data_IF_409370491988
#
_entry.id   IF_409370491988
#
_cell.length_a   1.000
_cell.length_b   1.000
_cell.length_c   1.000
_cell.angle_alpha   90.00
_cell.angle_beta   90.00
_cell.angle_gamma   90.00
#
_symmetry.space_group_name_H-M   'P 1'
#
loop_
_entity.id
_entity.type
_entity.pdbx_description
1 polymer ?
#
# COMPACT_ATOMS: atom_id res chain seq x y z
N UNK A 1 -15.29 -14.64 16.55
CA UNK A 1 -14.23 -13.68 16.38
C UNK A 1 -15.48 -11.65 16.04
N UNK A 2 -14.66 -11.48 16.78
CA UNK A 2 -15.86 -9.88 16.62
C UNK A 2 -15.65 -8.90 15.83
N UNK A 3 -16.54 -8.55 14.62
CA UNK A 3 -16.88 -7.89 13.56
C UNK A 3 -15.60 -6.53 14.32
N UNK A 4 -15.34 -6.25 15.61
CA UNK A 4 -14.35 -5.19 15.68
C UNK A 4 -13.18 -5.49 15.25
N UNK A 5 -12.54 -6.81 15.49
CA UNK A 5 -11.22 -6.82 14.97
C UNK A 5 -11.13 -6.42 13.45
N UNK A 6 -11.83 -7.10 12.63
CA UNK A 6 -11.72 -6.67 11.13
C UNK A 6 -11.81 -5.42 10.75
N UNK A 7 -12.76 -4.75 11.80
CA UNK A 7 -13.01 -3.50 11.14
C UNK A 7 -11.88 -2.17 11.67
N UNK A 8 -10.89 -2.79 12.59
CA UNK A 8 -10.15 -1.67 13.67
C UNK A 8 -8.51 -1.94 12.46
N UNK A 9 -8.60 -3.35 12.44
CA UNK A 9 -7.12 -3.60 11.74
C UNK A 9 -7.45 -3.03 10.41
N UNK A 10 -8.67 -3.06 9.38
CA UNK A 10 -8.88 -2.66 8.22
C UNK A 10 -8.69 -0.68 8.46
N UNK A 11 -9.03 -0.17 9.15
CA UNK A 11 -8.98 1.37 9.53
C UNK A 11 -7.03 1.57 9.51
N UNK A 12 -6.27 0.83 10.12
CA UNK A 12 -5.24 0.83 10.51
C UNK A 12 -4.19 0.40 9.30
N UNK A 13 -4.57 -0.25 8.30
CA UNK A 13 -4.02 -0.89 7.05
C UNK A 13 -4.44 0.44 5.95
N UNK A 14 -5.70 0.30 6.27
CA UNK A 14 -5.73 1.61 5.50
C UNK A 14 -5.20 3.13 5.69
N UNK A 15 -4.72 3.63 7.17
CA UNK A 15 -3.63 4.37 7.41
C UNK A 15 -2.83 4.68 6.61
N UNK A 16 -2.07 2.95 7.30
CA UNK A 16 -0.91 3.12 6.52
C UNK A 16 -0.24 2.91 5.27
N UNK A 17 -1.97 2.39 4.52
CA UNK A 17 -1.39 2.79 2.90
C UNK A 17 -1.98 3.80 2.65
N UNK A 18 -2.12 4.92 3.47
CA UNK A 18 -2.86 6.22 2.87
C UNK A 18 -3.79 6.32 2.17
N UNK A 19 -5.33 5.18 2.04
CA UNK A 19 -6.31 5.33 1.71
C UNK A 19 -6.98 6.70 2.33
N UNK A 20 -6.54 7.54 0.94
CA UNK A 20 -7.42 9.04 1.28
C UNK A 20 -8.80 9.45 0.47
N UNK A 21 -9.42 9.07 0.65
CA UNK A 21 -10.81 10.44 -0.76
C UNK A 21 -10.56 11.19 -1.31
N UNK A 22 -9.85 12.29 -0.90
CA UNK A 22 -9.33 13.05 -1.61
C UNK A 22 -8.10 13.01 -3.32
N UNK A 23 -7.28 11.98 -2.53
CA UNK A 23 -6.47 11.59 -3.37
C UNK A 23 -6.98 10.63 -4.21
N UNK A 24 -8.35 9.74 -4.22
CA UNK A 24 -9.01 8.71 -5.17
C UNK A 24 -9.76 9.40 -5.99
N UNK A 25 -10.04 11.16 -5.76
CA UNK A 25 -11.11 11.65 -6.69
C UNK A 25 -10.48 11.59 -8.11
N UNK A 26 -11.23 10.91 -9.07
CA UNK A 26 -11.60 10.84 -10.37
C UNK A 26 -10.72 9.35 -10.73
N UNK A 27 -10.50 8.20 -9.69
CA UNK A 27 -9.76 7.10 -10.16
C UNK A 27 -11.03 6.65 -11.14
N UNK A 28 -11.86 6.42 -10.66
CA UNK A 28 -12.68 6.12 -11.30
C UNK A 28 -14.49 6.91 -11.52
N UNK A 29 -15.54 6.83 -12.37
CA UNK A 29 -16.22 7.24 -12.81
C UNK A 29 -17.01 7.87 -11.45
N UNK A 30 -17.38 6.55 -10.78
CA UNK A 30 -18.16 6.95 -9.36
C UNK A 30 -16.97 7.23 -8.41
N UNK A 31 -17.19 9.06 -7.95
CA UNK A 31 -15.99 9.89 -7.17
C UNK A 31 -15.82 8.75 -5.52
N UNK A 32 -17.29 8.13 -4.82
CA UNK A 32 -16.76 8.06 -3.60
C UNK A 32 -16.76 6.69 -3.73
N UNK A 33 -16.96 6.08 -4.74
CA UNK A 33 -16.53 4.76 -4.38
C UNK A 33 -15.03 3.89 -4.41
N UNK A 34 -13.55 4.39 -5.16
CA UNK A 34 -12.65 4.24 -4.85
C UNK A 34 -12.10 4.21 -3.74
N UNK A 35 -12.31 4.92 -2.14
CA UNK A 35 -12.00 4.69 -1.02
C UNK A 35 -12.72 3.99 0.01
N UNK A 36 -14.01 3.73 -0.18
CA UNK A 36 -14.57 2.48 0.21
C UNK A 36 -14.74 1.34 -0.44
N UNK A 37 -13.94 0.87 -2.13
CA UNK A 37 -13.78 -0.34 -2.52
C UNK A 37 -12.43 -0.73 -2.27
N UNK A 38 -11.38 -0.15 -1.60
CA UNK A 38 -10.10 -0.28 -1.05
C UNK A 38 -10.11 -0.81 0.33
N UNK A 39 -11.50 0.07 1.10
CA UNK A 39 -11.50 -0.33 2.84
C UNK A 39 -12.29 -1.86 2.49
N UNK A 40 -12.78 -2.10 1.92
CA UNK A 40 -13.73 -3.56 1.63
C UNK A 40 -12.61 -4.31 1.35
N UNK A 41 -11.56 -4.07 0.14
CA UNK A 41 -10.88 -4.84 -0.47
C UNK A 41 -10.13 -5.61 1.04
N UNK A 42 -9.35 -4.34 1.68
CA UNK A 42 -8.81 -4.90 2.80
C UNK A 42 -9.70 -5.60 3.79
N UNK A 43 -10.54 -5.39 4.44
CA UNK A 43 -11.44 -6.17 5.43
C UNK A 43 -11.65 -7.19 4.79
N UNK A 44 -11.93 -7.64 3.73
CA UNK A 44 -12.00 -8.77 3.52
C UNK A 44 -10.84 -10.17 3.40
N UNK A 45 -10.04 -9.25 3.32
CA UNK A 45 -8.44 -10.17 3.42
C UNK A 45 -8.20 -9.98 5.19
N UNK A 46 -8.71 -9.21 5.88
CA UNK A 46 -7.94 -9.26 7.04
C UNK A 46 -9.01 -10.46 7.83
N UNK A 47 -10.69 -10.13 6.79
CA UNK A 47 -11.33 -11.08 7.82
C UNK A 47 -11.19 -12.84 7.42
N UNK A 48 -10.41 -13.04 6.36
CA UNK A 48 -10.08 -14.33 6.07
C UNK A 48 -8.74 -14.73 6.25
N UNK A 49 -7.91 -13.92 7.45
CA UNK A 49 -6.48 -14.20 7.69
C UNK A 49 -5.47 -14.43 6.86
N UNK A 50 -5.51 -13.58 5.78
CA UNK A 50 -4.74 -13.11 4.67
C UNK A 50 -3.47 -12.78 5.23
N UNK A 51 -2.29 -13.24 5.21
CA UNK A 51 -0.69 -12.90 5.18
C UNK A 51 -0.31 -11.69 4.80
N UNK A 52 -0.02 -10.73 6.42
CA UNK A 52 0.39 -9.16 5.81
C UNK A 52 1.35 -9.34 4.30
N UNK A 53 2.14 -10.22 4.03
CA UNK A 53 2.79 -10.51 3.09
C UNK A 53 2.21 -10.33 1.13
N UNK A 54 0.66 -10.66 1.43
CA UNK A 54 -0.02 -11.64 0.51
C UNK A 54 -0.90 -10.29 0.33
N UNK A 55 -1.30 -9.57 1.50
CA UNK A 55 -1.83 -8.31 1.60
C UNK A 55 -0.72 -6.93 0.78
N UNK A 56 0.36 -7.53 0.88
CA UNK A 56 1.26 -6.55 0.17
C UNK A 56 1.02 -6.75 -0.76
N UNK A 57 1.61 -8.00 -1.77
CA UNK A 57 1.55 -8.57 -3.02
C UNK A 57 0.62 -7.74 -3.71
N UNK A 58 -0.71 -7.91 -2.86
CA UNK A 58 -2.01 -7.79 -3.66
C UNK A 58 -1.93 -6.34 -3.94
N UNK A 59 -1.39 -5.00 -2.93
CA UNK A 59 -1.15 -3.76 -3.30
C UNK A 59 -0.41 -3.88 -4.28
N UNK A 60 0.92 -4.38 -3.76
CA UNK A 60 2.48 -3.70 -4.47
C UNK A 60 2.00 -4.14 -6.47
N UNK A 61 2.16 -5.62 -6.52
CA UNK A 61 1.58 -5.86 -7.86
C UNK A 61 0.56 -5.44 -8.56
N UNK A 62 -0.32 -4.77 -7.83
CA UNK A 62 -1.59 -4.01 -8.25
C UNK A 62 -1.56 -3.88 -9.94
N UNK A 63 -2.43 -4.37 -10.61
CA UNK A 63 -2.95 -3.86 -11.73
C UNK A 63 -4.31 -3.94 -12.07
N UNK A 64 -4.78 -3.08 -12.88
CA UNK A 64 -6.36 -2.77 -12.69
C UNK A 64 -7.37 -4.04 -12.98
N UNK A 65 -6.07 -4.54 -14.45
CA UNK A 65 -6.61 -5.98 -15.05
C UNK A 65 -6.34 -7.29 -13.81
N UNK A 66 -7.23 -8.34 -13.88
CA UNK A 66 -6.65 -9.23 -13.35
C UNK A 66 -6.12 -10.29 -14.71
N UNK A 67 -4.89 -10.93 -13.82
CA UNK A 67 -4.41 -12.32 -15.02
C UNK A 67 -5.43 -12.42 -16.31
N UNK A 68 -4.58 -12.44 -17.88
CA UNK A 68 -5.29 -12.93 -18.74
C UNK A 68 -6.71 -11.70 -18.98
N UNK A 69 -7.00 -10.93 -18.06
CA UNK A 69 -8.69 -10.33 -18.51
C UNK A 69 -8.27 -9.33 -19.68
N UNK A 70 -9.03 -9.51 -20.37
CA UNK A 70 -8.91 -8.27 -21.87
C UNK A 70 -10.03 -7.31 -21.43
N UNK A 71 -9.43 -6.10 -22.25
CA UNK A 71 -10.13 -5.02 -21.93
C UNK A 71 -11.91 -4.77 -21.54
N UNK A 72 -12.19 -6.12 -22.64
CA UNK A 72 -13.66 -5.70 -22.82
C UNK A 72 -14.45 -6.78 -21.09
N UNK A 73 -13.97 -7.46 -20.85
CA UNK A 73 -13.98 -8.32 -19.82
C UNK A 73 -13.63 -7.62 -18.62
N UNK A 74 -12.75 -6.95 -18.56
CA UNK A 74 -12.26 -5.85 -17.47
C UNK A 74 -13.42 -4.86 -17.40
N UNK A 75 -13.75 -4.41 -18.27
CA UNK A 75 -14.58 -3.10 -18.36
C UNK A 75 -16.37 -3.86 -18.20
N UNK A 76 -16.87 -4.76 -18.46
CA UNK A 76 -18.02 -5.39 -18.45
C UNK A 76 -17.86 -5.56 -16.34
N UNK A 77 -16.73 -5.99 -16.24
CA UNK A 77 -16.49 -6.54 -14.54
C UNK A 77 -16.94 -5.23 -13.76
N UNK A 78 -16.20 -4.30 -13.98
CA UNK A 78 -15.86 -3.14 -13.50
C UNK A 78 -17.26 -2.25 -13.63
N UNK A 79 -18.01 -2.15 -14.51
CA UNK A 79 -19.28 -1.77 -15.09
C UNK A 79 -20.25 -2.43 -13.50
N UNK A 80 -20.25 -3.76 -13.55
CA UNK A 80 -21.16 -4.51 -12.66
C UNK A 80 -20.91 -4.37 -11.46
N UNK A 81 -20.07 -4.36 -11.20
CA UNK A 81 -19.33 -3.63 -9.35
C UNK A 81 -19.87 -2.79 -9.33
N UNK A 82 -19.76 -1.31 -10.53
CA UNK A 82 -20.13 0.20 -10.36
C UNK A 82 -21.63 0.10 -10.23
N UNK A 83 -22.41 -0.74 -11.14
CA UNK A 83 -23.59 -0.90 -11.31
C UNK A 83 -24.02 -1.81 -10.10
N UNK A 84 -23.66 -1.68 -9.28
CA UNK A 84 -23.90 -3.01 -7.66
C UNK A 84 -25.00 -4.03 -8.22
N UNK A 85 -24.52 -4.48 -8.76
CA UNK A 85 -25.19 -5.69 -9.58
C UNK A 85 -24.74 -7.04 -8.59
N UNK A 86 -25.57 -8.10 -8.31
CA UNK A 86 -25.06 -9.06 -7.07
C UNK A 86 -24.39 -9.78 -7.50
N UNK A 87 -23.74 -10.11 -6.53
CA UNK A 87 -22.36 -11.50 -6.05
C UNK A 87 -21.22 -10.28 -7.13
N UNK A 88 -21.32 -9.32 -7.36
CA UNK A 88 -20.08 -8.23 -7.99
C UNK A 88 -19.59 -7.60 -6.96
N UNK A 89 -18.49 -7.38 -6.07
CA UNK A 89 -17.84 -6.54 -5.32
C UNK A 89 -16.41 -6.61 -5.69
N UNK A 90 -16.02 -5.34 -5.82
CA UNK A 90 -14.47 -5.13 -5.75
C UNK A 90 -13.79 -5.55 -4.81
N UNK A 91 -14.33 -6.24 -3.49
CA UNK A 91 -13.31 -6.98 -2.74
C UNK A 91 -12.93 -7.90 -3.05
N UNK A 92 -13.72 -8.88 -3.99
CA UNK A 92 -13.63 -10.19 -4.52
C UNK A 92 -12.31 -10.33 -5.88
N UNK A 93 -11.60 -8.80 -6.17
CA UNK A 93 -10.66 -8.95 -7.46
C UNK A 93 -9.38 -9.09 -6.18
N UNK A 94 -8.44 -9.75 -7.43
CA UNK A 94 -7.27 -10.12 -6.86
C UNK A 94 -6.40 -8.94 -6.38
N UNK A 95 -6.13 -7.79 -6.84
CA UNK A 95 -5.33 -6.99 -6.69
C UNK A 95 -6.07 -5.29 -6.46
N UNK A 96 -5.42 -4.53 -5.59
CA UNK A 96 -5.52 -3.37 -5.79
C UNK A 96 -5.28 -2.09 -6.28
N UNK A 97 -5.61 -1.59 -7.31
CA UNK A 97 -5.53 -0.73 -7.73
C UNK A 97 -5.22 0.63 -7.84
N UNK A 98 -5.99 1.01 -6.78
CA UNK A 98 -5.82 2.11 -6.31
C UNK A 98 -4.84 3.07 -5.94
N UNK A 99 -4.03 1.63 -5.02
CA UNK A 99 -3.25 2.34 -4.48
C UNK A 99 -1.94 3.27 -5.21
N UNK A 100 -1.62 2.59 -6.52
CA UNK A 100 -1.06 3.42 -7.89
C UNK A 100 -1.50 4.35 -7.99
N UNK A 101 -2.90 4.32 -8.53
CA UNK A 101 -4.05 5.29 -9.18
C UNK A 101 -3.96 6.98 -8.69
N UNK A 102 -3.88 7.13 -7.52
CA UNK A 102 -4.05 8.09 -6.38
C UNK A 102 -3.13 8.94 -7.14
N UNK A 103 -3.67 10.32 -6.78
CA UNK A 103 -3.20 11.96 -7.18
C UNK A 103 -1.65 12.09 -6.77
N UNK A 104 -1.31 11.83 -5.45
CA UNK A 104 -0.11 12.08 -4.52
C UNK A 104 0.95 11.03 -5.36
N UNK A 105 0.34 10.22 -6.25
CA UNK A 105 1.18 8.77 -6.66
C UNK A 105 1.77 9.66 -8.24
N UNK A 106 1.47 10.18 -8.95
CA UNK A 106 1.78 10.94 -10.02
C UNK A 106 3.20 10.44 -10.44
N UNK A 107 4.33 10.79 -9.91
CA UNK A 107 5.40 10.48 -10.25
C UNK A 107 6.30 9.29 -9.47
N UNK A 108 7.20 8.92 -10.51
CA UNK A 108 7.77 7.64 -9.87
C UNK A 108 8.92 7.96 -8.30
N UNK A 109 9.27 9.24 -8.19
CA UNK A 109 9.88 9.72 -6.89
C UNK A 109 8.16 9.65 -6.26
N UNK A 110 7.64 9.98 -6.19
CA UNK A 110 5.99 9.70 -5.05
C UNK A 110 6.26 8.57 -4.76
N UNK A 111 6.09 7.86 -5.66
CA UNK A 111 6.20 5.95 -5.35
C UNK A 111 7.35 5.71 -4.66
N UNK A 112 8.21 5.74 -4.85
CA UNK A 112 9.58 5.80 -3.73
C UNK A 112 9.15 6.17 -2.57
N UNK A 113 8.66 7.49 -2.18
CA UNK A 113 8.92 7.49 -1.47
C UNK A 113 7.41 7.39 -0.24
N UNK A 114 6.24 6.84 -0.80
CA UNK A 114 5.23 5.85 -0.37
C UNK A 114 5.62 4.68 -0.19
N UNK A 115 6.14 4.34 -1.03
CA UNK A 115 6.37 2.53 -1.00
C UNK A 115 7.66 2.66 0.32
N UNK A 116 8.08 3.68 0.59
CA UNK A 116 9.32 3.86 2.10
C UNK A 116 8.90 3.44 3.35
N UNK A 117 7.96 4.46 3.06
CA UNK A 117 7.15 4.82 4.09
C UNK A 117 6.20 3.60 4.50
N UNK A 118 5.29 3.28 3.49
CA UNK A 118 4.12 2.31 3.66
C UNK A 118 4.72 1.06 4.29
N UNK A 119 5.31 0.47 3.42
CA UNK A 119 6.50 -1.08 3.21
C UNK A 119 7.42 -1.24 4.15
N UNK A 120 8.30 0.10 4.53
CA UNK A 120 9.77 -0.28 4.70
C UNK A 120 9.72 0.73 6.21
N UNK A 121 8.70 1.13 6.04
CA UNK A 121 8.57 2.54 7.88
C UNK A 121 9.72 3.13 8.01
N UNK A 122 10.79 3.60 6.92
CA UNK A 122 11.27 4.67 6.85
C UNK A 122 11.13 5.73 6.03
N UNK A 123 11.73 7.32 6.49
CA UNK A 123 11.31 8.33 5.75
C UNK A 123 12.41 8.78 5.16
N UNK A 124 12.33 8.29 3.58
CA UNK A 124 13.81 8.56 2.46
C UNK A 124 13.74 9.84 1.93
N UNK A 125 12.82 11.17 2.13
CA UNK A 125 12.26 11.96 1.44
C UNK A 125 13.60 13.08 1.69
N UNK A 126 14.73 13.14 2.57
CA UNK A 126 15.65 13.88 2.21
C UNK A 126 16.45 13.33 0.97
N UNK A 127 16.50 11.73 1.30
CA UNK A 127 17.43 11.81 0.13
C UNK A 127 17.31 12.10 -1.13
N UNK A 128 16.30 12.39 -1.24
CA UNK A 128 15.96 13.16 -2.82
C UNK A 128 16.74 14.45 -3.48
N UNK A 129 17.19 15.01 -2.17
CA UNK A 129 18.45 16.32 -2.84
C UNK A 129 19.27 16.31 -2.12
N UNK A 130 19.62 15.62 -1.16
CA UNK A 130 20.59 15.36 -0.64
C UNK A 130 21.61 14.34 0.26
N UNK A 131 22.11 14.10 0.83
CA UNK A 131 22.57 12.63 1.75
C UNK A 131 21.55 12.96 2.97
N UNK A 132 20.72 11.95 3.46
CA UNK A 132 19.68 12.18 4.37
C UNK A 132 20.91 11.78 6.03
N UNK A 133 20.34 13.51 6.80
CA UNK A 133 21.42 13.88 8.23
C UNK A 133 21.35 12.68 8.84
N UNK A 134 20.50 11.57 9.04
CA UNK A 134 20.62 11.03 10.10
C UNK A 134 20.39 9.68 9.68
N UNK A 135 20.32 9.14 8.38
CA UNK A 135 20.29 8.11 8.00
C UNK A 135 21.56 7.25 7.03
N UNK A 136 21.83 6.50 6.40
CA UNK A 136 22.92 6.02 5.15
C UNK A 136 22.30 6.41 4.10
N UNK A 137 20.95 6.44 4.10
CA UNK A 137 20.50 6.70 2.67
C UNK A 137 21.13 8.00 1.62
N UNK A 138 21.87 7.83 0.25
CA UNK A 138 22.24 8.69 -0.31
C UNK A 138 21.21 9.34 -1.47
N UNK A 139 21.48 9.99 -2.05
CA UNK A 139 21.03 10.52 -3.30
C UNK A 139 20.79 9.89 -4.31
N UNK A 140 22.25 8.60 -4.29
CA UNK A 140 21.86 8.18 -5.66
C UNK A 140 21.28 6.70 -5.37
N UNK A 141 21.08 6.29 -3.97
CA UNK A 141 20.31 5.07 -3.82
C UNK A 141 18.97 5.41 -3.76
N UNK A 142 18.45 6.67 -3.85
CA UNK A 142 17.15 7.16 -3.82
C UNK A 142 16.84 7.01 -5.38
N UNK A 143 17.78 7.93 -6.52
CA UNK A 143 17.62 7.80 -7.53
C UNK A 143 17.83 6.13 -8.63
N UNK A 144 18.42 5.32 -7.41
CA UNK A 144 18.46 4.10 -8.19
C UNK A 144 17.39 3.22 -8.10
N UNK A 145 16.85 3.48 -6.71
CA UNK A 145 15.37 2.73 -5.97
C UNK A 145 14.54 2.99 -7.07
N UNK A 146 14.48 4.53 -7.33
CA UNK A 146 13.41 4.97 -8.15
C UNK A 146 12.96 4.37 -9.44
N UNK A 147 14.17 3.47 -10.00
CA UNK A 147 13.97 2.61 -11.39
C UNK A 147 12.74 1.38 -11.48
N UNK A 148 12.48 1.36 -10.32
CA UNK A 148 11.38 -0.34 -10.09
C UNK A 148 9.95 0.62 -10.21
N UNK A 149 10.31 2.15 -10.47
CA UNK A 149 8.79 2.38 -10.34
C UNK A 149 7.91 3.43 -11.74
N UNK A 150 9.47 3.38 -12.35
CA UNK A 150 9.42 3.93 -13.55
C UNK A 150 8.25 3.63 -14.83
N UNK A 151 8.02 2.29 -14.50
CA UNK A 151 7.23 1.44 -15.91
C UNK A 151 5.31 1.28 -15.08
N UNK A 152 5.51 1.98 -13.85
CA UNK A 152 3.88 1.11 -13.44
C UNK A 152 3.06 3.12 -13.62
N UNK A 153 2.20 3.14 -14.64
CA UNK A 153 1.39 3.70 -15.03
C UNK A 153 -0.33 4.16 -14.45
N UNK A 154 -0.68 5.18 -14.78
CA UNK A 154 -2.33 5.54 -14.32
C UNK A 154 -2.82 5.82 -15.62
N UNK A 155 -4.13 5.43 -16.13
CA UNK A 155 -4.87 6.40 -17.30
C UNK A 155 -5.03 5.44 -18.13
N UNK A 156 -5.54 6.01 -19.46
CA UNK A 156 -5.77 4.85 -20.93
C UNK A 156 -4.45 4.26 -21.17
N UNK A 157 -4.39 2.82 -21.29
CA UNK A 157 -3.62 2.19 -21.82
C UNK A 157 -3.35 1.79 -22.80
N UNK A 158 -2.15 2.42 -23.43
CA UNK A 158 -2.03 2.25 -24.84
C UNK A 158 -2.56 1.00 -25.81
N UNK A 159 -2.47 -0.17 -25.25
CA UNK A 159 -2.58 -0.82 -25.25
C UNK A 159 -4.56 -1.51 -26.05
N UNK A 160 -5.15 -0.37 -25.27
CA UNK A 160 -6.49 -1.01 -25.21
C UNK A 160 -6.60 0.84 -25.30
N UNK A 161 -6.41 1.83 -26.13
CA UNK A 161 -6.39 2.97 -26.47
C UNK A 161 -7.58 2.93 -27.32
N UNK A 162 -7.59 2.64 -28.64
CA UNK A 162 -8.91 2.31 -29.80
C UNK A 162 -10.25 1.81 -28.93
N UNK A 163 -10.09 0.89 -27.91
CA UNK A 163 -11.90 0.44 -27.56
C UNK A 163 -11.86 1.56 -26.49
N UNK A 164 -11.11 1.80 -25.20
CA UNK A 164 -11.77 2.95 -24.48
C UNK A 164 -11.95 4.46 -25.42
N UNK A 165 -11.46 4.87 -26.42
CA UNK A 165 -12.01 5.93 -27.18
C UNK A 165 -13.22 5.77 -28.02
N UNK A 166 -13.69 4.27 -28.48
CA UNK A 166 -14.45 4.57 -29.29
C UNK A 166 -16.01 4.02 -27.92
N UNK A 167 -15.51 3.96 -26.78
CA UNK A 167 -16.48 3.73 -26.11
C UNK A 167 -16.87 4.89 -25.84
N UNK A 168 -15.82 5.99 -25.55
CA UNK A 168 -16.25 7.38 -25.12
C UNK A 168 -16.76 8.39 -26.17
N UNK A 169 -16.51 7.80 -27.28
CA UNK A 169 -17.22 8.11 -28.63
C UNK A 169 -18.75 7.73 -28.74
N UNK A 170 -19.18 6.58 -28.72
CA UNK A 170 -20.88 6.07 -28.22
C UNK A 170 -21.55 6.67 -27.43
N UNK A 171 -20.74 6.64 -25.97
CA UNK A 171 -21.44 7.86 -25.13
C UNK A 171 -21.79 9.38 -25.65
N UNK A 172 -21.10 9.46 -26.42
CA UNK A 172 -21.58 11.15 -26.88
C UNK A 172 -20.09 12.06 -25.82
N UNK A 173 -19.24 11.34 -25.47
CA UNK A 173 -18.42 11.95 -24.23
C UNK A 173 -16.97 12.75 -24.94
N UNK A 174 -16.88 12.61 -26.60
CA UNK A 174 -15.54 12.66 -26.88
C UNK A 174 -14.85 13.91 -26.74
N UNK A 175 -15.70 14.89 -27.09
CA UNK A 175 -15.71 16.25 -26.79
C UNK A 175 -15.02 17.20 -25.21
N UNK A 176 -15.28 16.20 -24.28
CA UNK A 176 -14.71 16.24 -22.73
C UNK A 176 -13.61 15.71 -22.47
N UNK A 177 -12.84 16.40 -21.94
CA UNK A 177 -11.72 16.08 -20.91
C UNK A 177 -11.44 16.19 -19.62
N UNK A 178 -10.63 15.36 -18.87
CA UNK A 178 -10.37 15.17 -16.94
C UNK A 178 -11.54 15.04 -16.13
N UNK A 179 -11.93 15.98 -15.93
CA UNK A 179 -13.15 16.46 -14.57
C UNK A 179 -14.10 16.74 -15.19
N UNK A 180 -14.17 17.10 -16.52
CA UNK A 180 -15.64 16.96 -16.97
C UNK A 180 -16.10 15.59 -17.54
N UNK A 181 -15.11 15.02 -18.10
CA UNK A 181 -15.20 13.50 -18.94
C UNK A 181 -15.32 12.47 -17.56
N UNK A 182 -15.08 12.78 -16.38
CA UNK A 182 -15.60 11.81 -15.19
C UNK A 182 -16.93 11.91 -14.92
N UNK A 183 -17.11 13.08 -14.81
CA UNK A 183 -18.61 13.69 -14.48
C UNK A 183 -19.51 13.48 -15.57
N UNK A 184 -19.30 13.12 -17.01
CA UNK A 184 -20.57 12.60 -18.02
C UNK A 184 -20.20 10.81 -17.80
N UNK A 185 -19.37 10.32 -17.56
CA UNK A 185 -18.91 8.78 -17.30
C UNK A 185 -19.99 8.45 -16.00
N UNK A 186 -19.75 9.31 -15.03
CA UNK A 186 -20.74 8.92 -13.67
C UNK A 186 -22.11 8.89 -14.08
N UNK A 187 -22.95 9.90 -15.04
CA UNK A 187 -23.81 9.83 -15.41
C UNK A 187 -24.59 8.79 -16.22
N UNK A 188 -23.58 8.30 -16.70
CA UNK A 188 -24.13 7.17 -18.32
C UNK A 188 -23.80 6.09 -17.04
N UNK A 189 -22.91 5.79 -16.19
CA UNK A 189 -23.46 4.01 -15.33
C UNK A 189 -24.32 4.33 -14.66
N UNK A 190 -24.91 5.75 -13.47
CA UNK A 190 -25.92 5.52 -13.07
C UNK A 190 -27.20 5.69 -14.09
N UNK A 191 -27.04 6.10 -15.41
CA UNK A 191 -28.31 5.54 -15.95
C UNK A 191 -28.18 3.91 -16.28
N UNK A 192 -27.25 3.47 -15.95
CA UNK A 192 -27.16 1.75 -16.52
C UNK A 192 -26.49 1.28 -17.57
N UNK A 193 -25.79 2.46 -18.16
CA UNK A 193 -25.12 2.48 -19.36
C UNK A 193 -23.67 1.70 -19.06
N UNK A 194 -22.60 0.74 -20.25
CA UNK A 194 -21.54 0.42 -19.51
C UNK A 194 -20.24 1.38 -19.99
N UNK A 195 -19.61 1.78 -19.41
CA UNK A 195 -18.98 3.18 -19.85
C UNK A 195 -17.22 2.38 -19.19
N UNK A 196 -15.98 2.90 -19.72
CA UNK A 196 -14.90 2.68 -19.72
C UNK A 196 -14.30 3.30 -18.88
N UNK A 197 -13.41 2.44 -18.17
CA UNK A 197 -12.27 2.63 -16.90
C UNK A 197 -10.70 2.62 -17.48
N UNK A 198 -10.19 4.02 -16.55
CA UNK A 198 -8.99 4.17 -16.45
C UNK A 198 -8.06 3.15 -15.57
N UNK A 199 -6.89 2.83 -16.15
CA UNK A 199 -6.40 1.68 -15.92
C UNK A 199 -4.93 1.85 -14.77
N UNK A 200 -4.31 1.34 -14.01
CA UNK A 200 -3.14 0.81 -14.02
C UNK A 200 -2.64 -0.34 -14.26
N UNK A 201 -1.55 0.33 -15.10
CA UNK A 201 -0.66 -0.79 -16.14
C UNK A 201 0.52 -0.62 -15.83
N UNK A 202 1.49 -1.60 -15.90
CA UNK A 202 2.95 -1.69 -16.18
C UNK A 202 3.56 -1.68 -17.95
N UNK A 203 4.28 -0.65 -18.16
CA UNK A 203 4.66 -0.70 -19.62
C UNK A 203 6.07 -2.05 -19.84
N UNK A 204 5.98 -2.56 -20.69
CA UNK A 204 7.45 -3.55 -20.72
C UNK A 204 8.56 -2.48 -20.89
N UNK A 205 9.61 -3.45 -20.48
CA UNK A 205 11.06 -3.21 -20.93
C UNK A 205 11.04 -2.56 -22.19
N UNK A 206 12.02 -1.69 -22.84
CA UNK A 206 12.34 -1.60 -24.38
C UNK A 206 13.90 -2.11 -24.06
N UNK A 207 14.61 -2.84 -24.71
CA UNK A 207 16.29 -3.41 -24.85
C UNK A 207 16.44 -1.66 -25.11
N UNK A 208 17.66 -1.44 -24.24
CA UNK A 208 19.14 -0.14 -25.07
C UNK A 208 19.02 -0.67 -26.69
N UNK A 209 18.95 0.81 -26.80
CA UNK A 209 18.64 0.74 -28.35
C UNK A 209 20.32 0.93 -28.36
N UNK A 210 20.67 -0.01 -28.88
CA UNK A 210 22.13 -0.14 -29.63
C UNK A 210 22.32 1.30 -30.40
N UNK A 211 23.29 2.56 -29.42
CA UNK A 211 23.06 3.33 -30.36
C UNK A 211 23.66 3.79 -31.96
N UNK A 212 23.02 3.43 -33.00
CA UNK A 212 23.24 3.67 -34.05
C UNK A 212 23.29 5.71 -34.65
N UNK A 213 23.74 6.61 -33.81
CA UNK A 213 24.63 7.46 -34.49
C UNK A 213 23.59 8.40 -35.11
N UNK A 214 22.32 9.18 -34.64
CA UNK A 214 21.43 9.99 -35.07
C UNK A 214 20.98 11.12 -34.66
N UNK A 215 22.68 11.83 -34.04
CA UNK A 215 21.79 13.45 -33.22
C UNK A 215 21.20 13.92 -33.85
N UNK A 216 20.10 14.12 -34.17
CA UNK A 216 19.36 15.85 -34.42
C UNK A 216 18.86 16.24 -33.11
N UNK A 217 19.23 17.10 -32.54
CA UNK A 217 17.81 17.80 -31.91
C UNK A 217 16.16 18.07 -32.10
N UNK A 218 16.24 17.35 -30.58
CA UNK A 218 14.76 17.86 -30.52
C UNK A 218 14.27 18.27 -28.75
N UNK A 219 14.47 19.17 -28.58
CA UNK A 219 13.79 19.54 -26.95
C UNK A 219 14.20 19.32 -25.52
N UNK A 220 14.72 20.53 -25.02
CA UNK A 220 15.37 20.72 -23.85
C UNK A 220 13.42 21.13 -23.38
N UNK A 221 12.76 19.49 -22.74
CA UNK A 221 11.70 19.56 -21.68
C UNK A 221 12.30 18.05 -20.95
N UNK A 222 12.82 18.40 -20.08
CA UNK A 222 12.70 17.40 -18.98
C UNK A 222 12.05 16.10 -18.48
N UNK A 223 11.96 15.06 -19.77
CA UNK A 223 11.69 13.81 -19.58
C UNK A 223 12.53 12.38 -19.35
N UNK A 224 13.00 12.84 -17.99
CA UNK A 224 13.22 11.82 -17.42
C UNK A 224 12.68 10.32 -17.22
N UNK A 225 12.23 9.93 -18.04
CA UNK A 225 11.19 8.85 -18.28
C UNK A 225 11.57 7.66 -19.05
N UNK A 226 12.66 7.65 -19.42
CA UNK A 226 13.38 6.39 -19.72
C UNK A 226 13.50 5.25 -18.38
N UNK A 227 13.06 4.23 -18.53
CA UNK A 227 13.13 3.28 -17.53
C UNK A 227 15.00 2.93 -17.80
N UNK A 228 15.66 2.65 -16.77
CA UNK A 228 17.14 2.49 -16.50
C UNK A 228 16.91 1.10 -17.00
N UNK A 229 17.96 0.36 -17.08
CA UNK A 229 18.45 -1.59 -17.25
C UNK A 229 18.35 -1.97 -16.12
N UNK A 230 18.95 -1.36 -14.82
CA UNK A 230 18.80 -1.66 -13.34
C UNK A 230 18.29 -1.09 -12.67
N UNK A 231 17.92 -1.18 -11.59
CA UNK A 231 17.50 -0.60 -10.71
C UNK A 231 17.93 -1.50 -9.29
N UNK A 232 18.33 -0.32 -8.04
CA UNK A 232 18.76 -1.14 -6.87
C UNK A 232 18.19 -1.18 -5.35
N UNK A 233 17.90 -2.21 -5.18
CA UNK A 233 17.43 -2.49 -4.16
C UNK A 233 17.86 -1.83 -2.75
N UNK A 234 17.13 -1.02 -1.68
CA UNK A 234 17.49 -0.11 -0.12
C UNK A 234 18.11 -0.64 0.68
N UNK A 235 19.62 -0.91 0.32
CA UNK A 235 20.89 -1.34 1.13
C UNK A 235 21.19 -2.86 0.18
N UNK A 236 20.69 -3.30 -0.33
CA UNK A 236 20.80 -4.78 -1.08
C UNK A 236 21.53 -4.57 -2.87
N UNK A 237 21.12 -5.49 -3.42
CA UNK A 237 21.79 -5.73 -4.56
C UNK A 237 21.38 -4.66 -5.53
N UNK A 238 21.83 -4.82 -6.57
CA UNK A 238 20.95 -4.53 -7.82
C UNK A 238 20.54 -5.37 -8.62
N UNK A 239 19.21 -4.93 -9.67
CA UNK A 239 18.53 -5.62 -9.95
C UNK A 239 18.23 -5.44 -11.64
N UNK A 240 18.13 -6.48 -12.52
CA UNK A 240 18.23 -5.96 -13.67
C UNK A 240 16.63 -6.31 -14.34
N UNK A 241 16.18 -4.87 -14.37
CA UNK A 241 14.67 -4.42 -14.54
C UNK A 241 14.06 -4.47 -16.09
N UNK A 242 15.15 -4.14 -16.83
CA UNK A 242 14.34 -3.68 -17.63
C UNK A 242 14.47 -5.60 -18.73
N UNK A 243 14.36 -6.64 -17.89
CA UNK A 243 14.42 -7.85 -18.66
C UNK A 243 12.71 -8.66 -18.39
N UNK A 244 12.58 -7.80 -17.37
CA UNK A 244 10.90 -7.99 -16.02
C UNK A 244 10.31 -7.32 -17.03
N UNK A 245 8.74 -8.08 -16.99
CA UNK A 245 7.63 -7.75 -17.40
C UNK A 245 6.99 -6.32 -16.17
N UNK A 246 7.04 -7.05 -15.02
CA UNK A 246 7.26 -5.97 -13.37
C UNK A 246 8.64 -5.82 -12.92
N UNK A 247 9.18 -4.74 -12.81
CA UNK A 247 9.77 -4.48 -11.83
C UNK A 247 10.22 -4.67 -10.28
N UNK A 248 8.61 -4.43 -10.04
CA UNK A 248 7.65 -4.62 -8.78
C UNK A 248 7.53 -5.79 -8.26
N UNK A 249 8.13 -7.05 -9.13
CA UNK A 249 8.14 -8.47 -8.15
C UNK A 249 9.15 -8.69 -7.68
N UNK A 250 10.50 -7.49 -8.12
CA UNK A 250 11.43 -8.17 -7.50
C UNK A 250 11.52 -7.34 -5.98
N UNK A 251 11.01 -6.30 -6.34
CA UNK A 251 10.88 -5.59 -4.69
C UNK A 251 9.79 -6.34 -3.65
N UNK A 252 8.55 -7.24 -4.38
CA UNK A 252 7.76 -7.85 -3.56
C UNK A 252 8.82 -9.34 -2.54
N UNK A 253 9.66 -10.05 -4.11
CA UNK A 253 10.50 -10.87 -3.65
C UNK A 253 11.71 -10.26 -2.17
N UNK A 254 11.91 -9.30 -2.55
CA UNK A 254 13.03 -8.85 -1.75
C UNK A 254 12.21 -8.30 -0.22
N UNK A 255 11.08 -7.93 0.06
CA UNK A 255 10.08 -7.38 1.11
C UNK A 255 10.32 -8.92 1.85
N UNK A 256 10.04 -10.32 1.20
CA UNK A 256 9.58 -11.74 1.78
C UNK A 256 11.06 -12.30 2.19
N UNK A 257 12.21 -11.51 1.87
CA UNK A 257 13.39 -12.02 2.83
C UNK A 257 13.42 -12.11 3.82
N UNK A 258 14.42 -13.06 4.28
CA UNK A 258 14.35 -13.31 6.44
C UNK A 258 15.22 -12.38 6.35
N UNK A 259 16.07 -12.07 5.87
CA UNK A 259 16.96 -10.96 5.90
C UNK A 259 16.68 -9.18 5.31
N UNK A 260 15.24 -9.47 5.12
CA UNK A 260 15.15 -7.87 4.21
C UNK A 260 14.77 -7.37 5.98
N UNK A 261 15.80 -6.08 6.23
CA UNK A 261 15.76 -5.28 7.89
C UNK A 261 15.02 -4.54 8.11
N UNK A 262 13.79 -4.40 7.16
CA UNK A 262 12.46 -3.34 6.95
C UNK A 262 11.42 -4.23 7.70
N UNK A 263 10.94 -4.59 6.12
CA UNK A 263 9.34 -5.26 6.22
C UNK A 263 8.53 -5.66 7.07
N UNK A 264 9.14 -6.61 7.63
CA UNK A 264 8.81 -7.02 9.14
C UNK A 264 8.77 -6.13 10.07
N UNK A 265 9.91 -5.92 10.32
CA UNK A 265 10.08 -4.70 11.89
C UNK A 265 9.03 -3.68 11.65
N UNK A 266 8.84 -3.32 10.21
CA UNK A 266 7.88 -2.12 10.21
C UNK A 266 6.40 -2.17 10.71
N UNK A 267 6.24 -3.55 10.01
CA UNK A 267 4.56 -3.50 10.54
C UNK A 267 4.96 -4.05 11.78
N UNK A 268 5.65 -4.95 12.83
CA UNK A 268 5.39 -5.58 13.80
C UNK A 268 5.59 -4.38 14.73
N UNK A 269 6.18 -3.68 14.48
CA UNK A 269 6.68 -2.48 15.18
C UNK A 269 5.15 -1.37 15.44
N UNK A 270 4.47 -0.99 14.27
CA UNK A 270 3.26 -0.78 14.16
C UNK A 270 2.07 -1.09 15.05
N UNK A 271 2.36 -2.34 14.91
CA UNK A 271 1.41 -3.87 15.54
C UNK A 271 1.40 -3.32 17.21
N UNK A 272 2.73 -3.78 17.18
CA UNK A 272 3.12 -2.94 18.65
C UNK A 272 2.35 -1.77 19.49
N UNK A 273 2.81 -1.09 18.42
CA UNK A 273 2.37 0.85 19.11
C UNK A 273 0.85 0.66 19.25
N UNK A 274 -0.06 0.24 18.57
CA UNK A 274 -1.24 0.12 18.30
C UNK A 274 -1.45 -0.72 19.90
N UNK A 275 -1.28 -1.44 20.47
CA UNK A 275 -1.62 -1.76 21.65
C UNK A 275 -0.88 -1.02 22.44
N UNK A 276 0.61 -0.31 22.73
CA UNK A 276 0.83 0.04 23.68
C UNK A 276 1.17 1.65 23.73
N UNK A 277 0.66 2.09 22.52
CA UNK A 277 0.50 3.59 22.21
C UNK A 277 2.29 4.24 21.73
N UNK A 278 3.35 3.10 22.00
CA UNK A 278 4.27 3.45 21.56
C UNK A 278 4.94 2.23 20.93
N UNK A 279 5.86 2.59 20.35
CA UNK A 279 6.73 1.44 19.24
C UNK A 279 7.86 0.86 20.31
N UNK A 280 8.52 -0.34 19.81
CA UNK A 280 9.97 -0.49 20.13
C UNK A 280 10.74 0.64 19.49
N UNK A 281 10.77 0.89 18.40
CA UNK A 281 10.67 2.05 17.92
C UNK A 281 9.99 3.17 17.67
N UNK A 282 10.24 4.37 18.52
CA UNK A 282 9.26 5.57 18.08
C UNK A 282 9.79 7.03 17.94
N UNK A 283 9.21 7.51 16.87
CA UNK A 283 7.80 7.14 16.10
C UNK A 283 7.47 5.87 15.66
N UNK A 284 6.79 5.43 15.69
CA UNK A 284 6.31 3.67 14.99
C UNK A 284 6.85 3.78 13.47
N UNK A 285 6.53 5.03 12.20
CA UNK A 285 7.09 5.14 11.19
C UNK A 285 8.55 5.52 11.09
N UNK A 286 8.82 5.73 11.98
CA UNK A 286 10.65 6.22 11.88
C UNK A 286 11.55 5.03 12.24
N UNK A 287 11.28 3.84 11.34
CA UNK A 287 13.36 3.37 11.09
C UNK A 287 14.23 3.72 10.40
N UNK A 288 15.15 4.05 10.98
CA UNK A 288 16.12 4.89 10.94
C UNK A 288 17.43 4.66 11.69
N UNK A 289 18.97 4.76 11.50
CA UNK A 289 19.76 4.70 12.32
C UNK A 289 20.13 4.78 13.37
N UNK A 290 19.73 6.48 13.33
CA UNK A 290 20.05 7.15 14.59
C UNK A 290 18.67 7.08 15.50
N UNK A 291 17.45 5.91 15.58
CA UNK A 291 16.42 5.84 16.39
C UNK A 291 16.42 4.10 16.29
N UNK A 292 17.06 3.84 17.64
CA UNK A 292 17.40 2.37 17.39
C UNK A 292 16.25 1.64 18.34
N UNK A 293 15.94 0.78 18.03
CA UNK A 293 14.77 -0.13 19.30
C UNK A 293 14.99 0.22 20.83
N UNK A 294 14.00 0.67 20.96
CA UNK A 294 14.10 0.44 23.16
C UNK A 294 14.52 -1.20 23.04
N UNK A 295 14.13 -1.99 22.80
CA UNK A 295 14.70 -3.02 22.84
C UNK A 295 14.79 -4.48 21.36
N UNK A 296 15.71 -4.36 20.63
CA UNK A 296 16.34 -4.86 19.54
C UNK A 296 15.77 -6.33 19.43
N UNK A 297 16.57 -6.97 20.67
CA UNK A 297 15.89 -8.76 20.74
C UNK A 297 14.65 -8.61 20.51
N UNK A 298 13.35 -8.03 21.17
CA UNK A 298 12.28 -8.31 21.42
C UNK A 298 11.66 -7.91 19.58
N UNK A 299 11.96 -6.67 19.26
CA UNK A 299 11.79 -6.75 18.17
C UNK A 299 12.05 -7.92 16.46
N UNK A 300 13.23 -7.71 17.16
CA UNK A 300 14.07 -9.07 15.82
C UNK A 300 13.61 -10.59 16.04
N UNK A 301 12.91 -10.69 17.69
CA UNK A 301 11.83 -12.05 18.03
C UNK A 301 10.89 -12.25 17.36
N UNK A 302 9.93 -10.93 17.44
CA UNK A 302 8.65 -10.91 16.62
C UNK A 302 8.73 -10.81 15.55
N UNK A 303 9.52 -10.31 14.83
CA UNK A 303 9.77 -9.76 13.09
C UNK A 303 10.19 -11.65 12.77
N UNK A 304 11.29 -12.22 13.04
CA UNK A 304 11.45 -12.97 12.97
C UNK A 304 10.33 -14.56 12.91
N UNK A 305 9.67 -14.49 14.26
CA UNK A 305 8.55 -15.49 14.04
C UNK A 305 7.20 -14.95 13.10
N UNK A 306 6.95 -13.60 13.21
CA UNK A 306 5.80 -13.19 12.05
C UNK A 306 6.25 -13.88 11.01
N UNK A 307 7.63 -14.10 10.42
CA UNK A 307 7.49 -14.26 8.99
C UNK A 307 7.59 -16.20 9.08
N UNK A 308 8.15 -17.03 9.88
CA UNK A 308 8.01 -18.18 10.00
C UNK A 308 6.31 -18.25 9.92
N UNK A 309 5.31 -17.75 10.75
CA UNK A 309 4.15 -18.07 10.68
C UNK A 309 3.64 -17.23 9.60
N UNK A 310 4.25 -17.21 8.83
CA UNK A 310 3.88 -16.55 6.78
C UNK A 310 3.04 -14.99 7.14
N UNK A 311 3.64 -14.28 7.76
CA UNK A 311 3.11 -13.60 8.20
C UNK A 311 1.78 -13.00 8.84
N UNK A 312 1.19 -14.16 9.59
CA UNK A 312 0.16 -14.20 10.03
C UNK A 312 -0.39 -12.95 11.54
N UNK A 313 -1.17 -12.22 10.88
CA UNK A 313 -1.29 -11.02 12.17
C UNK A 313 -2.15 -11.36 13.16
N UNK A 314 -3.17 -12.40 12.81
CA UNK A 314 -3.36 -12.83 14.22
C UNK A 314 -2.76 -14.07 15.36
N UNK A 315 -1.64 -14.43 14.49
CA UNK A 315 -0.62 -15.16 15.29
C UNK A 315 0.63 -14.11 16.33
N UNK A 316 0.48 -12.89 15.66
CA UNK A 316 1.13 -11.85 16.01
C UNK A 316 0.36 -11.22 17.28
N UNK A 317 -0.40 -10.89 16.91
CA UNK A 317 -1.73 -10.21 17.95
C UNK A 317 -1.65 -11.15 19.31
N UNK A 318 -2.04 -12.55 19.34
CA UNK A 318 -2.06 -13.46 20.23
C UNK A 318 -0.68 -13.62 20.71
N UNK A 319 0.79 -13.40 19.86
CA UNK A 319 1.76 -13.49 20.89
C UNK A 319 1.89 -12.28 21.97
N UNK A 320 1.32 -11.17 21.12
CA UNK A 320 1.91 -9.57 22.12
C UNK A 320 0.74 -9.69 23.05
N UNK A 321 -0.35 -10.09 22.99
CA UNK A 321 -1.33 -10.49 23.69
C UNK A 321 -1.02 -11.26 25.27
N UNK A 322 -1.19 -12.00 25.03
CA UNK A 322 -0.19 -13.49 26.05
C UNK A 322 0.75 -12.90 26.57
N UNK A 323 1.88 -11.58 25.91
CA UNK A 323 3.30 -11.57 26.94
C UNK A 323 2.47 -11.05 28.15
N UNK A 324 3.85 -11.16 29.59
CA UNK A 324 4.10 -10.23 30.74
C UNK A 324 4.22 -9.11 30.12
N UNK A 325 4.18 -8.53 29.00
CA UNK A 325 4.40 -7.02 28.65
C UNK A 325 3.40 -6.33 28.78
N UNK A 326 2.62 -7.18 28.33
CA UNK A 326 0.68 -6.89 27.67
C UNK A 326 -0.03 -6.65 29.11
N UNK A 327 0.36 -7.74 29.61
CA UNK A 327 -0.37 -8.39 31.15
C UNK A 327 -0.49 -7.97 32.39
N UNK A 328 0.79 -6.42 31.76
CA UNK A 328 1.63 -5.76 33.60
C UNK A 328 0.83 -4.74 33.44
N UNK A 329 0.39 -4.39 35.10
CA UNK A 329 -0.37 -4.06 35.81
C UNK A 329 -0.15 -2.05 35.34
N UNK A 330 -0.68 -1.07 35.00
CA UNK A 330 -0.38 -0.19 35.17
C UNK A 330 0.10 0.84 36.18
N UNK A 331 -0.03 0.17 37.84
CA UNK A 331 0.73 0.83 39.17
C UNK A 331 1.86 0.42 38.64
N UNK A 332 2.35 1.83 39.20
CA UNK A 332 4.32 1.53 39.18
C UNK A 332 4.59 1.32 40.88
N UNK A 333 6.21 1.33 40.76
CA UNK A 333 6.68 0.83 41.97
C UNK A 333 7.77 2.56 41.76
N UNK A 334 8.35 2.32 42.90
CA UNK A 334 9.90 3.04 43.40
C UNK A 334 10.87 3.09 41.94
N UNK A 335 10.72 2.02 41.40
CA UNK A 335 12.13 2.09 40.33
C UNK A 335 11.00 2.31 38.89
N UNK A 336 10.28 1.98 38.56
CA UNK A 336 9.82 2.21 37.48
C UNK A 336 8.46 3.20 37.21
N UNK A 337 8.30 4.30 38.05
CA UNK A 337 7.60 5.37 38.06
C UNK A 337 7.70 6.34 36.66
N UNK A 338 9.42 6.61 36.26
CA UNK A 338 9.18 7.46 35.18
C UNK A 338 9.67 5.94 34.60
N UNK A 339 9.35 5.09 34.29
CA UNK A 339 10.05 4.85 32.68
C UNK A 339 8.40 4.66 32.42
N UNK A 340 9.04 5.60 30.72
CA UNK A 340 8.14 5.48 29.81
C UNK A 340 8.72 4.52 28.62
N UNK A 341 9.33 4.59 28.28
CA UNK A 341 10.53 3.48 27.37
C UNK A 341 10.55 2.06 27.24
N UNK A 342 10.69 1.04 28.84
CA UNK A 342 11.08 -0.32 28.29
C UNK A 342 9.50 -0.74 28.82
N UNK A 343 9.00 -0.34 28.63
CA UNK A 343 7.66 -1.25 28.89
C UNK A 343 7.07 -1.73 29.73
N UNK A 344 7.78 -1.48 31.32
CA UNK A 344 7.69 -1.66 32.70
C UNK A 344 6.44 -2.01 33.48
N UNK A 345 5.42 -1.06 32.86
CA UNK A 345 4.10 -1.14 33.28
C UNK A 345 3.59 -0.41 31.94
N UNK A 346 1.54 -0.52 32.17
CA UNK A 346 0.98 -0.10 31.21
C UNK A 346 0.72 1.22 31.48
N UNK A 347 0.86 1.52 30.02
CA UNK A 347 0.97 3.16 29.98
C UNK A 347 -1.08 3.37 29.80
N UNK A 348 -1.43 3.53 30.40
CA UNK A 348 -2.83 3.85 30.39
C UNK A 348 -3.31 4.94 28.77
N UNK A 349 -4.16 4.58 28.38
CA UNK A 349 -4.50 5.04 26.71
C UNK A 349 -6.32 5.07 26.55
N UNK A 350 -6.65 5.85 25.68
CA UNK A 350 -7.86 5.94 25.55
C UNK A 350 -8.14 4.95 24.65
N UNK A 351 -9.17 4.10 25.12
CA UNK A 351 -9.80 3.32 23.94
C UNK A 351 -10.65 3.64 22.67
N UNK A 352 -10.10 2.71 21.96
CA UNK A 352 -10.91 2.77 20.50
C UNK A 352 -11.97 2.72 20.58
N UNK A 353 -13.30 3.76 19.79
CA UNK A 353 -14.33 3.49 19.50
C UNK A 353 -14.92 1.76 19.39
N UNK A 354 -14.27 1.24 18.51
CA UNK A 354 -14.27 0.00 18.37
C UNK A 354 -14.53 -1.14 19.50
N UNK A 355 -12.89 -0.44 20.01
CA UNK A 355 -13.09 -1.47 20.86
C UNK A 355 -14.09 -1.32 22.50
N UNK A 356 -14.12 -0.01 22.05
CA UNK A 356 -15.54 0.19 23.55
C UNK A 356 -16.65 -0.53 23.10
N UNK A 357 -17.46 -0.34 22.03
CA UNK A 357 -18.24 -1.30 20.87
C UNK A 357 -18.08 -2.39 21.73
N UNK A 358 -17.16 -3.25 21.23
CA UNK A 358 -16.89 -4.62 21.52
C UNK A 358 -16.96 -4.75 22.81
N UNK A 359 -16.54 -3.97 24.20
CA UNK A 359 -16.40 -4.26 25.79
C UNK A 359 -17.78 -4.18 26.39
N UNK A 360 -18.49 -2.98 25.80
CA UNK A 360 -19.82 -2.84 25.82
C UNK A 360 -20.64 -4.04 25.74
N UNK A 361 -20.63 -4.72 24.36
CA UNK A 361 -21.13 -5.98 23.52
C UNK A 361 -21.08 -6.79 24.51
N UNK A 362 -19.85 -7.39 24.90
CA UNK A 362 -19.20 -8.40 25.77
C UNK A 362 -19.73 -8.30 26.74
N UNK A 363 -19.83 -7.39 27.63
CA UNK A 363 -20.22 -6.81 29.04
C UNK A 363 -21.40 -7.42 29.00
N UNK A 364 -22.32 -6.68 28.27
CA UNK A 364 -23.82 -6.82 28.11
C UNK A 364 -24.86 -7.65 27.20
N UNK A 365 -23.97 -8.11 26.03
CA UNK A 365 -24.89 -9.14 25.51
C UNK A 365 -24.50 -10.42 26.14
N UNK A 366 -25.50 -11.10 27.37
CA UNK A 366 -26.02 -12.58 27.45
C UNK A 366 -26.43 -13.24 26.12
N UNK A 367 -25.38 -13.99 25.41
CA UNK A 367 -25.97 -14.89 23.90
C UNK A 367 -26.78 -14.75 23.33
N UNK A 368 -25.35 -13.79 21.94
CA UNK A 368 -26.08 -13.70 20.52
C UNK A 368 -25.18 -15.19 20.30
N UNK A 369 -26.07 -16.62 20.19
CA UNK A 369 -25.62 -17.82 19.72
C UNK A 369 -26.33 -17.96 18.60
#
# INVERSE_FOLDING_TARGET
>A
ESPGYAAWWTTKLCDFTQNNYDDLVNVAPVRERPSQDWYDWIKKRVSDNVGYDKITEGILLATSRDPEEDFEAFTKSMNAIYQEKPGQEFADRDHMPYYWARRNFRNPDDRVLGFAYTFLGIRIQCAQCHKHPFDQWTQNDFKEFRGFFTRVNFGVNPESRKEYTAMVEELGADKVRGNQLIRELNQQIKAGKEVPFMEVYVTKGRPERANNNKKKKQNKRGNNNQSPATAKLLGAEEVEINSMDDPRTALMEWLRREDNPYFAKAFVNRVWASYFNRGIIEPADDLNLANPPSNGPLLDYLSREFIKHNFDMKWLHREITNSDTYQRSWKTNKTNALDEVNFSHFIPHRLPAEVLYDAIHQATASDDA
#
